data_IF_685542906790
#
_entry.id   IF_685542906790
#
_cell.length_a   1.000
_cell.length_b   1.000
_cell.length_c   1.000
_cell.angle_alpha   90.00
_cell.angle_beta   90.00
_cell.angle_gamma   90.00
#
_symmetry.space_group_name_H-M   'P 1'
#
loop_
_entity.id
_entity.type
_entity.pdbx_description
1 polymer ?
#
# COMPACT_ATOMS: atom_id res chain seq x y z
N UNK A 1 20.89 -0.91 -20.91
CA UNK A 1 21.36 -1.04 -19.92
C UNK A 1 20.21 -1.07 -18.55
N UNK A 2 20.32 -1.98 -17.91
CA UNK A 2 19.21 -1.68 -16.59
C UNK A 2 19.36 -0.32 -15.59
N UNK A 3 18.88 0.23 -15.89
CA UNK A 3 18.78 1.59 -14.64
C UNK A 3 19.51 1.53 -13.45
N UNK A 4 20.16 2.41 -13.35
CA UNK A 4 20.51 2.22 -11.76
C UNK A 4 19.63 1.97 -10.28
N UNK A 5 18.49 2.94 -10.60
CA UNK A 5 17.40 2.69 -9.51
C UNK A 5 16.70 1.49 -9.90
N UNK A 6 16.75 0.79 -10.86
CA UNK A 6 15.65 -0.27 -10.88
C UNK A 6 16.38 -1.95 -10.90
N UNK A 7 17.82 -1.54 -10.09
CA UNK A 7 18.49 -3.02 -9.12
C UNK A 7 17.31 -2.96 -7.98
N UNK A 8 17.44 -4.06 -7.43
CA UNK A 8 16.93 -4.56 -5.87
C UNK A 8 17.62 -3.86 -5.16
N UNK A 9 16.99 -2.99 -4.14
CA UNK A 9 17.32 -2.03 -2.79
C UNK A 9 18.63 -2.79 -2.00
N UNK A 10 18.44 -3.86 -1.95
CA UNK A 10 19.24 -5.00 -1.18
C UNK A 10 20.77 -4.65 -1.89
N UNK A 11 20.72 -4.82 -3.08
CA UNK A 11 22.08 -4.38 -4.13
C UNK A 11 22.39 -2.81 -4.59
N UNK A 12 21.60 -2.24 -3.90
CA UNK A 12 21.81 -0.74 -4.12
C UNK A 12 22.90 -0.12 -2.66
N UNK A 13 21.71 -0.48 -1.52
CA UNK A 13 22.24 -0.47 -0.52
C UNK A 13 24.16 -1.28 -0.30
N UNK A 14 24.03 -2.03 -0.71
CA UNK A 14 25.69 -3.00 -0.74
C UNK A 14 26.59 -2.38 -1.41
N UNK A 15 26.32 -2.14 -2.59
CA UNK A 15 27.36 -0.95 -3.81
C UNK A 15 27.57 0.30 -2.71
N UNK A 16 26.53 1.35 -2.07
CA UNK A 16 26.54 2.24 -0.97
C UNK A 16 27.69 1.57 -0.08
N UNK A 17 27.39 0.98 0.47
CA UNK A 17 28.39 0.60 1.72
C UNK A 17 29.43 0.10 1.32
N UNK A 18 29.98 -0.18 0.29
CA UNK A 18 31.36 -0.25 -0.01
C UNK A 18 31.77 0.38 -0.83
N UNK A 19 31.48 1.62 -0.99
CA UNK A 19 31.88 2.81 -2.09
C UNK A 19 31.89 2.51 -3.37
N UNK A 20 31.46 1.35 -4.19
CA UNK A 20 31.10 1.42 -5.53
C UNK A 20 30.40 2.42 -6.51
N UNK A 21 29.67 2.99 -5.37
CA UNK A 21 28.46 3.79 -5.62
C UNK A 21 28.35 4.77 -4.60
N UNK A 22 28.09 6.28 -5.34
CA UNK A 22 27.52 7.49 -4.24
C UNK A 22 26.49 7.36 -4.04
N UNK A 23 26.22 7.74 -2.84
CA UNK A 23 24.28 7.69 -2.76
C UNK A 23 23.68 8.89 -3.05
N UNK A 24 24.89 10.07 -3.11
CA UNK A 24 24.68 11.48 -4.58
C UNK A 24 23.94 11.05 -5.40
N UNK A 25 25.05 9.98 -6.38
CA UNK A 25 24.46 9.80 -7.60
C UNK A 25 22.85 9.10 -8.04
N UNK A 26 22.75 8.43 -6.52
CA UNK A 26 21.52 7.65 -6.87
C UNK A 26 20.23 8.37 -6.84
N UNK A 27 20.46 9.40 -5.34
CA UNK A 27 19.56 10.47 -5.23
C UNK A 27 19.50 11.70 -6.52
N UNK A 28 20.43 12.04 -7.08
CA UNK A 28 20.50 12.77 -8.16
C UNK A 28 19.45 12.39 -9.17
N UNK A 29 19.81 11.17 -9.92
CA UNK A 29 18.97 10.35 -10.68
C UNK A 29 17.28 10.37 -9.78
N UNK A 30 17.16 9.65 -8.96
CA UNK A 30 15.98 9.85 -8.11
C UNK A 30 15.45 11.68 -8.64
N UNK A 31 15.80 12.30 -8.35
CA UNK A 31 15.10 13.75 -8.37
C UNK A 31 14.90 14.10 -9.87
N UNK A 32 15.71 14.00 -10.85
CA UNK A 32 15.61 14.05 -12.10
C UNK A 32 14.44 13.33 -12.94
N UNK A 33 13.94 12.30 -12.36
CA UNK A 33 13.02 11.28 -12.85
C UNK A 33 11.63 12.36 -11.88
N UNK A 34 11.38 12.26 -10.88
CA UNK A 34 10.92 13.19 -9.91
C UNK A 34 10.72 14.57 -10.77
N UNK A 35 11.67 15.44 -11.47
CA UNK A 35 11.67 16.11 -12.01
C UNK A 35 10.50 16.14 -13.20
N UNK A 36 11.03 15.15 -13.87
CA UNK A 36 10.54 15.15 -15.77
C UNK A 36 9.33 14.61 -15.39
N UNK A 37 8.79 13.69 -14.55
CA UNK A 37 7.82 12.38 -14.37
C UNK A 37 6.54 13.37 -13.87
N UNK A 38 7.24 13.97 -12.17
CA UNK A 38 5.88 14.03 -11.70
C UNK A 38 4.66 15.20 -11.68
N UNK A 39 5.02 16.19 -12.60
CA UNK A 39 4.28 17.31 -13.60
C UNK A 39 3.26 16.46 -14.46
N UNK A 40 3.15 14.77 -15.03
CA UNK A 40 2.35 14.33 -15.14
C UNK A 40 1.45 13.38 -14.65
N UNK A 41 2.54 12.73 -13.62
CA UNK A 41 1.70 12.17 -12.35
C UNK A 41 1.19 12.16 -11.54
N UNK A 42 1.59 13.44 -10.93
CA UNK A 42 1.01 14.32 -9.81
C UNK A 42 1.03 13.42 -8.35
N UNK A 43 2.38 12.67 -8.03
CA UNK A 43 2.08 11.45 -7.25
C UNK A 43 3.18 12.67 -5.98
N UNK A 44 3.74 12.90 -6.26
CA UNK A 44 4.90 14.25 -4.99
C UNK A 44 4.00 15.53 -4.79
N UNK A 45 3.61 15.61 -3.58
CA UNK A 45 3.01 16.65 -3.05
C UNK A 45 3.52 17.84 -2.23
N UNK A 46 5.44 17.39 -1.96
CA UNK A 46 6.35 17.97 -1.74
C UNK A 46 7.54 17.19 -2.24
N UNK A 47 8.71 17.97 -3.52
CA UNK A 47 10.31 17.12 -2.95
C UNK A 47 10.82 18.01 -2.28
N UNK A 48 11.84 17.36 -1.34
CA UNK A 48 12.79 17.55 -0.34
C UNK A 48 14.49 17.49 -0.86
N UNK A 49 14.26 18.47 -1.97
CA UNK A 49 15.69 18.05 -3.05
C UNK A 49 16.67 18.72 -2.15
N UNK A 50 16.95 19.78 -1.13
CA UNK A 50 18.46 20.10 -0.49
C UNK A 50 18.22 19.42 1.11
N UNK A 51 17.51 18.87 1.11
CA UNK A 51 17.80 17.80 2.46
C UNK A 51 17.76 16.58 2.10
N UNK A 52 17.31 15.77 0.71
CA UNK A 52 17.67 14.44 0.46
C UNK A 52 19.04 14.41 -0.02
N UNK A 53 19.88 16.08 -0.73
CA UNK A 53 20.73 16.07 -1.15
C UNK A 53 22.23 16.17 -0.20
N UNK A 54 21.86 16.56 0.96
CA UNK A 54 22.51 16.88 2.02
C UNK A 54 22.90 15.58 2.99
N UNK A 55 21.59 14.69 3.60
CA UNK A 55 21.77 12.95 3.66
C UNK A 55 22.48 12.37 2.80
N UNK A 56 22.19 12.52 1.18
CA UNK A 56 22.99 11.93 0.41
C UNK A 56 24.58 12.13 0.64
N UNK A 57 25.19 12.60 0.80
CA UNK A 57 26.17 13.46 1.23
C UNK A 57 27.07 13.14 2.01
N UNK A 58 25.78 13.10 3.24
CA UNK A 58 26.43 12.48 4.68
C UNK A 58 26.51 11.08 4.67
N UNK A 59 25.65 10.52 4.01
CA UNK A 59 25.69 8.79 3.81
C UNK A 59 27.24 8.71 2.81
N UNK A 60 27.25 9.43 2.11
CA UNK A 60 29.02 9.19 1.09
C UNK A 60 30.02 9.19 2.15
N UNK A 61 30.43 10.57 2.90
CA UNK A 61 30.72 11.02 4.09
C UNK A 61 31.12 9.49 5.15
N UNK A 62 29.93 9.35 5.51
CA UNK A 62 29.91 8.12 6.88
C UNK A 62 30.85 6.44 5.86
N UNK A 63 30.28 6.60 4.97
CA UNK A 63 31.01 5.33 3.79
C UNK A 63 32.69 5.69 3.78
N UNK A 64 33.11 6.71 3.34
CA UNK A 64 34.31 6.93 3.53
C UNK A 64 35.18 7.05 4.78
N UNK A 65 34.49 7.12 5.71
CA UNK A 65 35.19 7.22 7.07
C UNK A 65 35.04 5.37 7.56
N UNK A 66 34.53 4.79 6.64
CA UNK A 66 34.26 3.03 7.21
C UNK A 66 33.08 3.22 8.14
N UNK A 67 32.30 3.79 8.24
CA UNK A 67 30.98 3.74 8.93
C UNK A 67 29.90 3.39 8.45
N UNK A 68 29.03 2.23 8.57
CA UNK A 68 28.01 1.33 8.20
C UNK A 68 27.22 2.43 8.14
N UNK A 69 26.07 3.34 7.51
CA UNK A 69 25.13 3.79 7.25
C UNK A 69 23.36 2.68 7.56
N UNK A 70 23.47 2.11 7.47
CA UNK A 70 22.72 0.61 7.65
C UNK A 70 22.05 0.07 6.77
N UNK A 71 21.05 -0.71 6.09
CA UNK A 71 20.90 -1.97 6.00
C UNK A 71 20.04 -0.89 4.46
N UNK A 72 19.60 0.21 4.51
CA UNK A 72 19.05 0.89 3.24
C UNK A 72 20.07 2.01 3.02
N UNK A 73 21.47 1.69 3.26
CA UNK A 73 22.33 3.28 2.73
C UNK A 73 22.46 3.64 1.40
N UNK A 74 21.75 4.52 1.90
CA UNK A 74 21.98 6.06 0.73
C UNK A 74 20.57 6.10 -0.09
N UNK A 75 19.43 4.64 -0.27
CA UNK A 75 18.15 4.08 -1.02
C UNK A 75 17.58 5.10 -0.66
N UNK A 76 16.91 5.89 -2.02
CA UNK A 76 15.93 7.07 -2.12
C UNK A 76 14.04 6.08 -1.96
N UNK A 77 13.59 6.64 -0.97
CA UNK A 77 12.40 6.49 -0.84
C UNK A 77 11.63 7.69 -0.45
N UNK A 78 9.81 7.36 -0.78
CA UNK A 78 9.25 8.64 -0.33
C UNK A 78 8.17 8.19 0.85
N UNK A 79 7.21 9.10 1.42
CA UNK A 79 6.34 8.73 2.22
C UNK A 79 5.07 9.46 2.02
N UNK A 80 3.74 8.77 2.04
CA UNK A 80 2.46 9.36 1.83
C UNK A 80 2.29 10.61 2.93
N UNK A 81 1.81 11.54 2.73
CA UNK A 81 1.52 13.00 2.84
C UNK A 81 0.68 12.79 4.48
N UNK A 82 0.78 11.95 5.29
CA UNK A 82 0.05 11.66 6.18
C UNK A 82 1.18 11.27 7.38
N UNK A 83 2.27 10.97 7.25
CA UNK A 83 3.81 10.50 8.17
C UNK A 83 3.78 11.50 8.13
N UNK A 84 4.49 12.44 9.61
CA UNK A 84 5.45 13.24 10.39
C UNK A 84 6.29 12.91 9.72
N UNK A 85 6.65 14.32 9.41
CA UNK A 85 8.14 14.48 8.78
C UNK A 85 8.68 15.84 9.59
N UNK A 86 9.44 15.96 10.69
CA UNK A 86 10.64 16.57 11.11
C UNK A 86 10.49 18.19 10.42
N UNK A 87 9.62 19.33 11.24
CA UNK A 87 10.26 20.40 10.40
C UNK A 87 8.62 21.27 9.02
N UNK A 88 8.22 19.84 8.58
CA UNK A 88 6.89 19.88 8.20
C UNK A 88 5.50 19.99 8.15
N UNK A 89 4.79 20.57 7.93
CA UNK A 89 3.43 20.17 8.70
C UNK A 89 2.85 18.68 7.74
N UNK A 90 2.13 17.83 8.21
CA UNK A 90 1.24 17.23 7.95
C UNK A 90 -0.05 17.15 7.48
N UNK A 91 -0.08 17.05 6.21
CA UNK A 91 -1.34 17.84 5.93
C UNK A 91 -2.45 16.60 5.76
N UNK A 92 -2.09 15.14 5.55
CA UNK A 92 -2.99 14.45 5.56
C UNK A 92 -3.68 14.36 3.78
N UNK A 93 -3.10 14.89 3.32
CA UNK A 93 -4.10 15.42 2.06
C UNK A 93 -4.93 16.21 1.83
N UNK A 94 -5.16 17.33 3.40
CA UNK A 94 -6.14 18.21 3.35
C UNK A 94 -5.68 19.97 3.56
N UNK A 95 -6.38 20.34 2.32
CA UNK A 95 -6.02 21.96 2.27
C UNK A 95 -6.13 22.68 3.97
N UNK A 96 -6.83 22.36 4.42
CA UNK A 96 -7.25 23.10 6.09
C UNK A 96 -6.14 22.88 7.19
N UNK A 97 -4.84 21.57 6.48
CA UNK A 97 -3.83 21.40 7.13
C UNK A 97 -2.41 21.84 6.89
N UNK A 98 -2.72 22.69 5.57
CA UNK A 98 -1.68 23.43 5.17
C UNK A 98 -1.00 24.51 5.68
N UNK A 99 0.21 24.64 6.43
CA UNK A 99 0.56 25.59 6.70
C UNK A 99 0.47 25.53 8.63
N UNK A 100 -0.06 23.88 9.10
CA UNK A 100 -0.33 23.89 10.73
C UNK A 100 1.10 23.58 11.02
N UNK A 101 1.17 23.62 12.24
CA UNK A 101 2.24 23.37 13.25
C UNK A 101 3.74 21.99 12.35
N UNK A 102 4.63 22.57 11.96
CA UNK A 102 5.22 21.84 11.90
C UNK A 102 5.39 20.49 13.06
N UNK A 103 5.55 19.21 12.21
CA UNK A 103 5.88 18.42 13.02
C UNK A 103 7.72 18.30 13.99
N UNK A 104 7.58 17.71 15.44
CA UNK A 104 8.24 18.35 15.88
C UNK A 104 9.53 17.15 16.04
N UNK A 105 9.15 15.82 15.23
CA UNK A 105 9.70 14.57 15.55
C UNK A 105 9.32 13.92 14.16
N UNK A 106 10.14 12.95 13.16
CA UNK A 106 9.63 12.26 12.39
C UNK A 106 8.46 11.47 13.05
N UNK A 107 7.65 11.05 12.03
CA UNK A 107 7.11 9.44 12.39
C UNK A 107 8.00 8.36 12.74
N UNK A 108 7.48 7.72 13.62
CA UNK A 108 8.55 5.95 14.50
C UNK A 108 8.88 5.67 12.98
N UNK A 109 8.15 5.58 11.97
CA UNK A 109 8.42 4.64 10.85
C UNK A 109 9.11 5.45 9.71
N UNK A 110 9.27 6.61 9.72
CA UNK A 110 10.21 7.64 8.72
C UNK A 110 11.59 7.13 9.39
N UNK A 111 12.15 7.18 11.05
CA UNK A 111 12.84 7.31 11.72
C UNK A 111 13.65 6.02 11.25
N UNK A 112 12.51 5.13 11.07
CA UNK A 112 13.43 3.46 11.46
C UNK A 112 14.01 3.50 9.99
N UNK A 113 13.69 4.62 8.91
CA UNK A 113 13.73 3.97 7.53
C UNK A 113 15.31 5.12 7.56
N UNK A 114 15.15 6.35 7.94
CA UNK A 114 16.85 6.82 8.04
C UNK A 114 17.73 6.51 9.05
N UNK A 115 17.09 6.01 10.38
CA UNK A 115 18.42 5.35 11.00
C UNK A 115 18.67 4.07 10.22
N UNK A 116 18.46 3.62 9.52
CA UNK A 116 18.90 2.60 8.58
C UNK A 116 19.53 3.63 6.96
N UNK A 117 19.74 4.41 7.22
CA UNK A 117 20.74 5.37 6.08
C UNK A 117 19.58 5.31 4.80
N UNK A 118 18.33 5.02 4.65
CA UNK A 118 17.64 5.47 3.75
C UNK A 118 17.29 7.21 3.73
N UNK A 119 17.22 7.81 2.29
CA UNK A 119 16.87 8.77 2.61
C UNK A 119 15.52 9.36 1.67
N UNK A 120 15.22 10.00 2.58
CA UNK A 120 13.67 10.27 2.07
C UNK A 120 13.68 11.67 1.27
N UNK A 121 12.71 11.56 -0.27
CA UNK A 121 12.69 12.35 -1.22
C UNK A 121 11.69 13.55 -1.01
N UNK A 122 10.48 13.05 -0.67
CA UNK A 122 9.64 13.68 -0.44
C UNK A 122 8.13 13.38 0.26
N UNK A 123 7.05 13.90 0.22
CA UNK A 123 5.60 13.40 0.96
C UNK A 123 4.88 13.15 -0.19
N UNK A 124 4.03 12.98 -0.54
CA UNK A 124 2.90 11.49 -1.51
C UNK A 124 1.81 12.19 -1.50
N UNK A 125 1.09 12.49 -2.83
CA UNK A 125 -0.45 12.56 -2.58
C UNK A 125 -1.08 11.52 -2.45
N UNK A 126 -2.09 11.74 -2.22
CA UNK A 126 -3.45 10.93 -1.41
C UNK A 126 -4.77 11.68 -1.18
N UNK A 127 -5.87 10.47 -1.11
CA UNK A 127 -6.92 10.93 -0.91
C UNK A 127 -7.42 11.57 0.53
N UNK A 128 -8.04 12.82 0.36
CA UNK A 128 -7.82 13.67 1.69
C UNK A 128 -7.89 12.85 3.08
N UNK A 129 -7.28 12.67 4.31
CA UNK A 129 -7.56 12.00 5.42
C UNK A 129 -7.70 10.58 5.30
N UNK A 130 -7.03 9.99 3.91
CA UNK A 130 -7.09 8.17 3.31
C UNK A 130 -8.70 8.06 3.47
N UNK A 131 -9.20 8.61 3.05
CA UNK A 131 -10.94 8.31 2.86
C UNK A 131 -11.49 8.28 1.49
N UNK A 132 -10.87 7.36 0.80
CA UNK A 132 -11.09 6.97 -0.74
C UNK A 132 -10.41 5.79 -0.79
N UNK A 133 -10.15 5.50 -2.62
CA UNK A 133 -9.72 4.54 -3.11
C UNK A 133 -9.79 4.85 -4.12
N UNK A 134 -9.01 6.41 -4.35
CA UNK A 134 -8.81 6.72 -5.94
C UNK A 134 -7.75 7.89 -6.44
N UNK A 135 -7.20 8.42 -5.08
CA UNK A 135 -6.44 9.70 -4.78
C UNK A 135 -6.94 10.11 -6.31
N UNK A 136 -8.25 10.99 -6.15
CA UNK A 136 -8.53 11.89 -6.66
C UNK A 136 -8.64 13.06 -5.40
N UNK A 137 -7.69 14.51 -5.48
CA UNK A 137 -8.02 15.20 -4.10
C UNK A 137 -8.08 16.84 -4.86
N UNK A 138 -9.26 16.91 -4.31
CA UNK A 138 -9.65 18.34 -4.72
C UNK A 138 -8.41 19.10 -4.82
N UNK A 139 -7.74 19.57 -4.11
CA UNK A 139 -6.55 20.38 -3.89
C UNK A 139 -5.43 20.47 -3.55
N UNK A 140 -4.77 18.62 -4.16
CA UNK A 140 -4.09 18.59 -4.52
C UNK A 140 -3.95 17.77 -6.41
N UNK A 141 -5.21 17.57 -6.82
CA UNK A 141 -5.12 16.97 -8.29
C UNK A 141 -5.63 15.14 -7.96
N UNK A 142 -5.53 15.06 -9.35
CA UNK A 142 -5.36 13.47 -8.95
C UNK A 142 -3.90 12.79 -9.44
N UNK A 143 -3.50 12.00 -8.68
CA UNK A 143 -2.55 11.18 -8.89
C UNK A 143 -3.07 9.77 -10.47
N UNK A 144 -1.90 10.19 -10.89
CA UNK A 144 -2.33 9.18 -12.20
C UNK A 144 -1.29 8.04 -12.30
N UNK A 145 -1.84 6.63 -12.74
CA UNK A 145 -1.29 5.68 -13.19
C UNK A 145 0.21 5.95 -14.26
N UNK A 146 0.85 5.22 -13.90
CA UNK A 146 1.98 5.47 -14.75
C UNK A 146 2.27 4.10 -16.05
N UNK A 147 1.34 3.50 -15.50
CA UNK A 147 0.76 2.44 -17.67
C UNK A 147 -0.55 3.38 -18.03
N UNK A 148 -0.64 4.14 -17.69
CA UNK A 148 -2.05 4.97 -18.64
C UNK A 148 -2.27 6.10 -17.65
N UNK A 149 -1.63 7.47 -18.04
CA UNK A 149 -2.15 8.65 -17.45
C UNK A 149 -3.24 8.91 -17.34
N UNK A 150 -4.10 8.25 -18.29
CA UNK A 150 -5.43 8.83 -18.40
C UNK A 150 -6.87 7.84 -16.83
N UNK A 151 -5.93 7.36 -16.49
CA UNK A 151 -6.39 6.40 -15.46
C UNK A 151 -6.02 6.64 -14.22
N UNK A 152 -6.59 6.01 -13.19
CA UNK A 152 -6.65 6.46 -11.61
C UNK A 152 -5.27 5.54 -11.02
N UNK A 153 -4.47 5.91 -10.69
CA UNK A 153 -3.60 5.28 -9.50
C UNK A 153 -4.07 4.11 -8.29
N UNK A 154 -5.48 4.76 -7.99
CA UNK A 154 -6.28 3.66 -6.91
C UNK A 154 -5.66 4.57 -5.70
N UNK A 155 -6.13 4.24 -4.60
CA UNK A 155 -6.14 5.48 -3.49
C UNK A 155 -6.54 4.11 -2.20
N UNK A 156 -5.62 5.42 -0.85
CA UNK A 156 -5.93 6.27 -0.81
C UNK A 156 -4.50 6.66 -0.83
N UNK A 157 -3.45 5.84 -0.83
CA UNK A 157 -1.91 5.90 -1.39
C UNK A 157 -1.63 5.85 -2.89
N UNK A 158 -1.96 6.53 -3.55
CA UNK A 158 -2.00 6.81 -4.82
C UNK A 158 -0.57 7.06 -5.48
N UNK A 159 -0.39 8.24 -4.66
CA UNK A 159 1.12 9.08 -4.97
C UNK A 159 2.06 7.86 -4.54
N UNK A 160 2.28 7.24 -3.54
CA UNK A 160 3.07 6.14 -2.99
C UNK A 160 2.95 4.65 -4.03
N UNK A 161 1.86 4.60 -4.66
CA UNK A 161 2.07 3.28 -5.82
C UNK A 161 2.44 4.05 -6.88
N UNK A 162 2.37 5.10 -7.40
CA UNK A 162 2.77 5.70 -8.38
C UNK A 162 3.98 6.17 -8.83
N UNK A 163 4.68 6.73 -7.62
CA UNK A 163 6.41 6.93 -7.41
C UNK A 163 6.78 5.19 -7.60
N UNK A 164 6.53 4.30 -7.51
CA UNK A 164 7.35 3.38 -7.08
C UNK A 164 7.23 2.18 -8.37
N UNK A 165 5.79 2.42 -8.70
CA UNK A 165 5.62 1.88 -10.30
C UNK A 165 5.98 2.58 -11.44
N UNK A 166 6.30 3.76 -11.56
CA UNK A 166 7.02 4.63 -12.20
C UNK A 166 8.46 4.49 -12.18
N UNK A 167 8.96 4.01 -11.45
CA UNK A 167 10.39 3.98 -10.83
C UNK A 167 11.20 5.72 -10.46
N UNK A 168 10.15 6.12 -9.58
CA UNK A 168 10.84 7.52 -9.34
C UNK A 168 11.92 7.14 -8.30
N UNK A 169 11.58 6.35 -7.23
CA UNK A 169 11.85 5.76 -6.10
C UNK A 169 11.85 4.06 -6.04
N UNK A 170 12.45 3.53 -5.35
CA UNK A 170 12.63 1.92 -5.09
C UNK A 170 11.42 1.54 -4.51
N UNK A 171 11.57 2.13 -3.43
CA UNK A 171 10.34 1.47 -2.54
C UNK A 171 9.09 2.51 -1.72
N UNK A 172 8.51 3.05 -1.22
CA UNK A 172 7.39 4.09 -0.63
C UNK A 172 6.46 3.27 0.27
N UNK A 173 6.25 4.03 1.23
CA UNK A 173 5.33 3.77 2.45
C UNK A 173 4.17 4.94 2.42
N UNK A 174 3.22 3.84 2.75
CA UNK A 174 1.50 4.36 2.83
C UNK A 174 0.82 3.77 4.18
N UNK A 175 -0.58 3.88 4.15
CA UNK A 175 -1.55 3.36 5.13
C UNK A 175 -2.62 2.25 4.49
N UNK A 176 -2.87 1.87 5.10
CA UNK A 176 -4.14 0.44 4.73
C UNK A 176 -5.23 0.49 5.87
N UNK A 177 -6.26 1.11 5.64
CA UNK A 177 -7.20 1.09 6.78
C UNK A 177 -8.14 0.05 6.39
N UNK A 178 -8.56 0.45 4.70
CA UNK A 178 -9.60 -0.84 4.18
C UNK A 178 -9.26 -0.95 2.50
N UNK A 179 -8.01 -1.48 2.51
CA UNK A 179 -7.59 -1.33 1.06
C UNK A 179 -6.45 -0.31 0.89
N UNK A 180 -6.08 0.49 1.82
CA UNK A 180 -5.61 2.25 0.81
C UNK A 180 -3.90 1.36 0.26
N UNK A 181 -3.35 0.35 0.77
CA UNK A 181 -1.71 0.05 0.07
C UNK A 181 -2.07 -1.52 -1.46
N UNK A 182 -2.77 -1.76 -1.09
CA UNK A 182 -3.00 -3.02 -2.04
C UNK A 182 -4.31 -2.81 -3.13
N UNK A 183 -4.77 -1.73 -3.19
CA UNK A 183 -5.56 -1.14 -4.02
C UNK A 183 -5.01 -0.63 -4.88
N UNK A 184 -3.55 0.61 -4.61
CA UNK A 184 -3.22 0.73 -5.13
C UNK A 184 -2.09 0.18 -6.18
N UNK A 185 -1.72 -0.86 -4.87
CA UNK A 185 -0.19 -1.99 -5.10
C UNK A 185 -1.28 -2.79 -6.53
N UNK A 186 -2.26 -2.72 -6.60
CA UNK A 186 -2.91 -3.89 -7.58
C UNK A 186 -2.98 -3.21 -9.05
N UNK A 187 -3.56 -2.11 -8.79
CA UNK A 187 -3.72 -1.27 -10.32
C UNK A 187 -2.46 -0.59 -10.87
N UNK A 188 -1.48 -0.06 -9.97
CA UNK A 188 0.03 0.49 -10.38
C UNK A 188 0.71 -1.10 -10.95
N UNK A 189 0.51 -2.38 -10.42
CA UNK A 189 1.19 -2.81 -10.95
C UNK A 189 2.28 -3.64 -10.12
N UNK A 190 2.46 -3.08 -8.66
CA UNK A 190 3.80 -3.21 -7.71
C UNK A 190 3.11 -3.97 -6.83
N UNK A 191 4.16 -4.60 -6.16
CA UNK A 191 4.32 -5.14 -4.58
C UNK A 191 3.28 -4.31 -3.64
N UNK A 192 2.81 -4.52 -2.64
CA UNK A 192 2.22 -3.71 -1.58
C UNK A 192 1.88 -4.69 -0.58
N UNK A 193 2.28 -4.53 0.95
CA UNK A 193 1.68 -5.43 2.02
C UNK A 193 0.86 -4.63 3.24
N UNK A 194 -0.64 -5.08 3.07
CA UNK A 194 -1.02 -4.96 4.65
C UNK A 194 -0.48 -5.77 5.82
N UNK A 195 0.41 -5.15 6.77
CA UNK A 195 0.43 -6.35 7.96
C UNK A 195 -0.62 -6.68 8.37
N UNK A 196 -0.07 -7.60 9.43
CA UNK A 196 -1.21 -7.78 10.28
C UNK A 196 -1.23 -6.52 11.47
N UNK A 197 -2.66 -6.29 12.22
CA UNK A 197 -2.48 -5.54 13.14
C UNK A 197 -1.05 -5.10 14.07
N UNK A 198 -0.89 -3.78 14.85
CA UNK A 198 0.39 -3.56 15.50
C UNK A 198 1.66 -4.36 15.17
N UNK A 199 1.75 -4.69 13.68
CA UNK A 199 2.89 -5.25 13.21
C UNK A 199 4.41 -4.18 13.11
N UNK A 200 3.90 -2.83 12.56
CA UNK A 200 4.35 -2.06 12.32
C UNK A 200 3.72 -0.87 13.46
N UNK A 201 4.52 0.65 13.94
CA UNK A 201 4.30 1.28 14.61
C UNK A 201 3.67 2.37 13.85
N UNK A 202 2.61 2.95 14.66
CA UNK A 202 1.64 3.73 13.83
C UNK A 202 1.77 5.24 14.41
N UNK A 203 2.99 5.27 15.35
CA UNK A 203 3.24 6.79 16.45
C UNK A 203 3.56 7.94 15.10
N UNK A 204 2.85 9.21 15.04
CA UNK A 204 3.55 10.13 13.70
C UNK A 204 2.66 9.31 12.68
N UNK A 205 1.78 9.14 12.48
CA UNK A 205 0.96 8.73 11.06
C UNK A 205 -0.30 8.97 11.57
N UNK A 206 -1.15 10.25 10.64
CA UNK A 206 -2.68 10.69 10.83
C UNK A 206 -3.24 9.88 10.63
N UNK A 207 -4.49 9.58 11.97
CA UNK A 207 -5.17 8.24 11.43
C UNK A 207 -6.77 8.62 10.73
N UNK A 208 -7.31 7.66 10.36
CA UNK A 208 -8.80 7.13 9.84
C UNK A 208 -9.30 6.43 10.44
N UNK A 209 -9.00 5.66 11.44
CA UNK A 209 -9.81 4.61 12.33
C UNK A 209 -8.58 3.77 12.80
N UNK A 210 -8.60 4.15 14.02
CA UNK A 210 -7.56 3.76 14.78
C UNK A 210 -7.31 2.21 15.19
N UNK A 211 -8.12 1.96 15.19
CA UNK A 211 -8.18 0.16 14.99
C UNK A 211 -8.16 -0.66 13.99
N UNK A 212 -7.92 -0.01 12.87
CA UNK A 212 -7.90 -0.84 11.33
C UNK A 212 -6.78 -0.19 10.46
N UNK A 213 -6.20 0.92 10.84
CA UNK A 213 -5.22 1.75 10.37
C UNK A 213 -4.14 0.96 10.34
N UNK A 214 -3.25 0.55 9.66
CA UNK A 214 -1.78 -0.24 9.00
C UNK A 214 -1.04 0.59 8.31
N UNK A 215 0.10 1.19 8.95
CA UNK A 215 1.61 1.09 7.95
C UNK A 215 1.96 0.11 6.59
N UNK A 216 2.00 0.46 5.57
CA UNK A 216 2.65 -0.37 4.90
C UNK A 216 3.34 -0.18 4.01
N UNK A 217 4.47 -0.62 3.07
CA UNK A 217 5.68 -0.56 2.50
C UNK A 217 5.10 -0.65 0.96
N UNK A 218 5.23 -0.49 -0.49
CA UNK A 218 5.65 -0.15 -1.76
C UNK A 218 7.18 -0.74 -2.18
N UNK A 219 6.89 -1.95 -2.66
CA UNK A 219 8.18 -1.80 -3.70
C UNK A 219 7.95 -2.82 -4.99
N UNK A 220 8.99 -2.50 -5.78
CA UNK A 220 8.74 -3.64 -7.19
C UNK A 220 8.92 -5.39 -7.04
N UNK A 221 9.62 -5.80 -5.86
CA UNK A 221 10.42 -7.20 -6.02
C UNK A 221 9.64 -7.62 -4.48
N UNK A 222 9.14 -8.63 -4.33
CA UNK A 222 8.62 -9.80 -2.95
C UNK A 222 9.97 -9.08 -1.98
N UNK A 223 11.55 -9.49 -2.33
CA UNK A 223 12.92 -9.18 -2.31
C UNK A 223 12.72 -8.11 -0.73
N UNK A 224 12.67 -6.87 -1.88
CA UNK A 224 12.63 -5.58 -1.58
C UNK A 224 11.61 -5.02 -0.49
N UNK A 225 10.19 -5.80 -1.22
CA UNK A 225 9.36 -5.57 -0.02
C UNK A 225 9.37 -6.01 1.44
N UNK A 226 9.97 -6.94 1.58
CA UNK A 226 10.52 -8.14 2.67
C UNK A 226 11.26 -7.34 3.37
N UNK A 227 12.26 -6.55 2.70
CA UNK A 227 14.01 -5.71 3.48
C UNK A 227 13.23 -5.14 4.09
N UNK A 228 12.42 -3.71 3.24
CA UNK A 228 11.61 -2.92 3.92
C UNK A 228 10.00 -3.29 5.11
N UNK A 229 9.74 -4.17 4.97
CA UNK A 229 9.05 -4.27 5.71
C UNK A 229 9.81 -5.03 7.25
N UNK A 230 10.89 -5.67 7.17
CA UNK A 230 11.15 -6.53 8.09
C UNK A 230 11.91 -4.94 9.13
N UNK A 231 12.36 -3.81 8.31
CA UNK A 231 13.10 -2.49 9.02
C UNK A 231 12.26 -2.01 9.71
N UNK A 232 10.79 -1.77 9.09
CA UNK A 232 9.98 -1.16 10.22
C UNK A 232 9.04 -2.24 11.06
N UNK A 233 9.11 -3.23 10.72
CA UNK A 233 8.19 -3.96 11.72
C UNK A 233 8.90 -3.82 13.06
N UNK A 234 8.22 -3.95 14.38
CA UNK A 234 8.29 -4.42 15.54
C UNK A 234 9.30 -5.61 15.61
N UNK A 235 10.06 -5.95 16.67
CA UNK A 235 10.95 -6.84 17.10
C UNK A 235 10.40 -8.16 17.63
N UNK A 236 9.15 -7.81 17.90
CA UNK A 236 8.43 -8.94 18.81
C UNK A 236 7.53 -9.79 17.11
N UNK A 237 6.96 -8.61 16.69
CA UNK A 237 6.72 -9.20 15.33
C UNK A 237 7.39 -10.18 14.83
N UNK A 238 8.57 -9.94 14.38
CA UNK A 238 9.38 -11.16 13.88
C UNK A 238 10.20 -12.29 14.30
N UNK A 239 9.74 -12.40 15.78
CA UNK A 239 10.14 -13.41 16.64
C UNK A 239 9.18 -14.19 16.68
N UNK A 240 8.05 -14.21 16.20
CA UNK A 240 6.90 -14.93 16.39
C UNK A 240 7.53 -16.28 15.29
N UNK A 241 8.30 -16.20 14.58
CA UNK A 241 8.64 -17.12 13.60
C UNK A 241 9.99 -18.29 14.08
N UNK A 242 9.40 -18.75 14.96
CA UNK A 242 9.82 -20.05 15.54
C UNK A 242 9.84 -20.66 14.26
N UNK A 243 10.55 -20.74 13.55
CA UNK A 243 10.78 -21.48 11.85
C UNK A 243 11.07 -22.96 12.52
N UNK A 244 10.90 -23.50 13.39
CA UNK A 244 10.98 -25.03 13.79
C UNK A 244 9.40 -25.27 13.54
N UNK A 245 8.20 -24.41 14.10
CA UNK A 245 6.68 -24.76 13.36
C UNK A 245 6.52 -24.69 12.20
N UNK A 246 6.85 -24.07 11.25
CA UNK A 246 6.58 -23.94 9.82
C UNK A 246 7.22 -25.71 9.36
N UNK A 247 6.01 -26.39 9.29
CA UNK A 247 6.35 -27.93 8.55
C UNK A 247 6.90 -27.54 7.19
N UNK A 248 8.21 -27.67 6.78
CA UNK A 248 9.09 -27.27 6.19
C UNK A 248 8.95 -28.18 4.87
N UNK A 249 8.34 -29.53 5.70
CA UNK A 249 8.32 -30.62 4.30
C UNK A 249 7.29 -30.77 3.86
N UNK A 250 6.37 -30.45 4.37
CA UNK A 250 4.04 -30.40 4.09
C UNK A 250 4.25 -29.07 2.82
N UNK A 251 3.46 -29.72 1.62
CA UNK A 251 3.39 -28.38 0.78
C UNK A 251 2.23 -27.42 1.61
N UNK A 252 2.48 -26.68 0.89
CA UNK A 252 1.45 -25.44 1.87
C UNK A 252 0.32 -25.46 0.79
N UNK A 253 -0.77 -25.14 2.09
CA UNK A 253 -2.66 -25.61 1.58
C UNK A 253 -3.10 -24.15 0.83
N UNK A 254 -3.23 -24.14 -0.25
CA UNK A 254 -3.91 -23.24 -0.67
C UNK A 254 -4.88 -23.38 -1.28
N UNK A 255 -6.08 -22.57 -0.77
CA UNK A 255 -7.72 -21.94 -1.03
C UNK A 255 -8.01 -20.32 -1.93
N UNK A 256 -8.93 -20.37 -3.00
CA UNK A 256 -9.20 -19.25 -3.76
C UNK A 256 -10.46 -18.94 -2.44
N UNK A 257 -10.59 -17.50 -2.59
CA UNK A 257 -11.74 -17.04 -2.07
C UNK A 257 -13.06 -16.95 -3.08
N UNK A 258 -14.12 -17.90 -3.00
CA UNK A 258 -15.56 -17.55 -4.05
C UNK A 258 -16.50 -16.62 -3.22
N UNK A 259 -17.74 -16.73 -4.23
CA UNK A 259 -19.10 -16.26 -3.90
C UNK A 259 -19.11 -14.69 -3.66
N UNK A 260 -18.31 -14.46 -2.75
CA UNK A 260 -18.38 -12.33 -3.16
C UNK A 260 -17.16 -12.08 -3.50
N UNK A 261 -16.68 -12.54 -3.61
CA UNK A 261 -14.95 -12.46 -4.20
C UNK A 261 -15.18 -12.67 -5.94
N UNK A 262 -15.72 -13.28 -6.32
CA UNK A 262 -16.41 -14.20 -7.75
C UNK A 262 -17.27 -13.74 -8.36
N UNK A 263 -18.34 -13.07 -7.93
CA UNK A 263 -19.78 -12.30 -8.04
C UNK A 263 -19.45 -11.08 -8.33
N UNK A 264 -18.60 -10.33 -8.00
CA UNK A 264 -17.99 -8.79 -7.92
C UNK A 264 -16.77 -8.34 -9.08
N UNK A 265 -16.10 -9.35 -9.13
CA UNK A 265 -14.74 -9.56 -10.08
C UNK A 265 -15.24 -9.11 -11.61
N UNK A 266 -14.94 -8.24 -12.56
CA UNK A 266 -14.84 -8.81 -14.05
C UNK A 266 -14.08 -9.54 -14.36
N UNK A 267 -14.40 -10.16 -15.46
CA UNK A 267 -13.66 -11.83 -16.08
C UNK A 267 -12.22 -12.05 -16.07
N UNK A 268 -11.64 -10.75 -16.47
CA UNK A 268 -10.69 -10.29 -16.77
C UNK A 268 -9.94 -10.56 -15.53
N UNK A 269 -10.37 -9.78 -14.48
CA UNK A 269 -9.65 -10.50 -13.01
C UNK A 269 -9.95 -11.70 -11.72
N UNK A 270 -11.16 -12.33 -12.51
CA UNK A 270 -11.05 -13.70 -12.19
C UNK A 270 -10.54 -14.97 -12.88
N UNK A 271 -10.32 -14.28 -14.37
CA UNK A 271 -9.33 -15.43 -14.81
C UNK A 271 -7.86 -15.47 -14.52
N UNK A 272 -7.69 -14.03 -14.00
CA UNK A 272 -6.61 -14.17 -13.44
C UNK A 272 -5.77 -15.25 -12.21
N UNK A 273 -7.06 -14.83 -11.31
CA UNK A 273 -7.04 -15.66 -10.20
C UNK A 273 -7.18 -17.36 -10.46
N UNK A 274 -8.30 -17.40 -11.63
CA UNK A 274 -8.38 -19.38 -11.68
C UNK A 274 -7.31 -19.55 -12.58
N UNK A 275 -6.51 -19.24 -12.78
CA UNK A 275 -4.87 -19.03 -13.95
C UNK A 275 -3.83 -19.36 -12.40
N UNK A 276 -3.72 -18.18 -11.77
CA UNK A 276 -3.28 -18.94 -10.93
C UNK A 276 -3.05 -20.07 -10.11
N UNK A 277 -4.57 -20.18 -9.54
CA UNK A 277 -5.14 -21.26 -8.83
C UNK A 277 -4.68 -22.54 -9.88
N UNK A 278 -4.75 -22.75 -11.14
CA UNK A 278 -4.19 -23.75 -11.76
C UNK A 278 -3.12 -24.09 -12.61
N UNK A 279 -2.42 -22.87 -12.56
CA UNK A 279 -0.72 -23.06 -12.10
C UNK A 279 0.09 -23.46 -11.02
N UNK A 280 -0.64 -23.24 -9.96
CA UNK A 280 -0.46 -24.18 -8.77
C UNK A 280 -0.78 -25.53 -8.36
N UNK A 281 -1.83 -26.06 -9.24
CA UNK A 281 -2.68 -27.34 -9.20
C UNK A 281 -3.53 -26.92 -7.78
N UNK A 282 -3.59 -26.01 -7.38
CA UNK A 282 -4.98 -25.71 -6.57
C UNK A 282 -6.44 -25.68 -6.59
N UNK A 283 -7.08 -26.47 -6.36
CA UNK A 283 -8.46 -26.74 -6.60
C UNK A 283 -9.55 -25.96 -5.33
N UNK A 284 -8.99 -25.99 -4.23
CA UNK A 284 -10.28 -25.72 -3.41
C UNK A 284 -10.38 -24.18 -3.38
N UNK A 285 -11.75 -24.18 -3.12
CA UNK A 285 -12.67 -22.89 -3.16
C UNK A 285 -13.26 -22.97 -1.87
N UNK A 286 -13.28 -21.67 -1.28
CA UNK A 286 -13.83 -21.44 0.17
C UNK A 286 -14.47 -20.45 -0.18
N UNK A 287 -15.65 -20.06 1.06
CA UNK A 287 -16.47 -18.77 0.93
C UNK A 287 -15.99 -18.41 2.63
N UNK A 288 -16.05 -17.17 2.54
CA UNK A 288 -16.36 -16.13 4.23
C UNK A 288 -17.32 -16.04 4.16
N UNK A 289 -18.80 -16.67 5.05
CA UNK A 289 -19.93 -16.25 5.43
C UNK A 289 -19.54 -15.15 5.77
N UNK A 290 -20.56 -14.33 5.01
CA UNK A 290 -20.88 -12.95 5.78
C UNK A 290 -20.25 -12.06 5.25
N UNK A 291 -19.25 -11.62 4.02
CA UNK A 291 -18.32 -10.93 3.70
C UNK A 291 -18.81 -9.69 3.35
N UNK A 292 -20.37 -9.80 2.76
CA UNK A 292 -20.87 -8.49 2.68
C UNK A 292 -21.24 -7.81 3.74
N UNK A 293 -21.47 -8.61 4.78
CA UNK A 293 -21.80 -7.86 6.42
C UNK A 293 -20.65 -7.36 7.25
N UNK A 294 -19.67 -7.89 6.42
CA UNK A 294 -17.98 -7.37 7.09
C UNK A 294 -17.69 -6.50 6.30
N UNK A 295 -17.59 -5.99 5.02
CA UNK A 295 -17.72 -4.87 4.40
C UNK A 295 -18.54 -3.88 4.60
N UNK A 296 -19.97 -3.99 5.22
CA UNK A 296 -20.59 -2.84 5.76
C UNK A 296 -20.61 -2.76 6.83
N UNK A 297 -19.75 -3.20 7.86
CA UNK A 297 -19.06 -3.10 9.46
C UNK A 297 -18.07 -2.89 9.43
N UNK A 298 -17.39 -2.49 8.32
CA UNK A 298 -16.02 -1.83 8.15
C UNK A 298 -16.62 -0.10 7.65
N UNK A 299 -17.34 -0.19 6.82
CA UNK A 299 -17.58 0.99 5.99
C UNK A 299 -18.07 1.84 7.42
N UNK A 300 -19.34 1.59 8.33
CA UNK A 300 -19.99 1.40 9.56
C UNK A 300 -18.56 2.81 10.53
N UNK A 301 -17.91 1.30 10.61
CA UNK A 301 -16.89 1.82 11.56
C UNK A 301 -15.66 2.57 11.24
N UNK A 302 -15.11 3.03 9.93
CA UNK A 302 -15.15 4.03 9.31
C UNK A 302 -15.70 5.34 9.58
N UNK A 303 -17.13 5.34 8.68
CA UNK A 303 -17.52 6.44 8.86
C UNK A 303 -17.35 7.07 10.67
N UNK A 304 -18.26 6.27 11.38
CA UNK A 304 -18.32 6.95 12.95
C UNK A 304 -17.01 7.26 13.34
N UNK A 305 -15.68 6.38 13.61
CA UNK A 305 -14.18 7.12 14.05
C UNK A 305 -13.94 8.34 12.96
N UNK A 306 -14.03 8.11 12.25
CA UNK A 306 -13.33 9.42 10.99
C UNK A 306 -14.53 10.88 11.10
N UNK A 307 -15.87 10.46 11.41
CA UNK A 307 -16.71 11.85 11.69
C UNK A 307 -16.61 11.83 12.87
N UNK A 308 -15.80 11.18 14.29
CA UNK A 308 -15.48 11.85 15.27
C UNK A 308 -14.28 12.35 15.75
N UNK A 309 -13.21 12.15 14.87
CA UNK A 309 -12.23 12.79 14.94
C UNK A 309 -12.19 14.09 14.18
N UNK A 310 -13.29 14.05 12.96
CA UNK A 310 -13.17 15.18 12.71
C UNK A 310 -13.97 16.58 13.03
N UNK A 311 -15.20 16.17 14.00
CA UNK A 311 -16.04 16.87 14.34
C UNK A 311 -16.24 18.41 14.36
N UNK A 312 -15.09 18.62 15.26
CA UNK A 312 -14.73 19.78 16.11
C UNK A 312 -14.28 20.80 14.54
N UNK A 313 -13.60 19.80 13.33
CA UNK A 313 -13.48 20.85 12.58
C UNK A 313 -14.71 21.24 11.43
N UNK A 314 -15.21 19.81 10.97
CA UNK A 314 -16.90 19.85 10.33
C UNK A 314 -17.25 20.73 11.13
N UNK A 315 -17.49 21.15 11.86
CA UNK A 315 -18.53 21.70 12.45
C UNK A 315 -18.14 23.42 12.35
N UNK A 316 -16.89 23.57 12.48
CA UNK A 316 -16.58 25.32 12.64
C UNK A 316 -16.31 25.77 10.85
N UNK A 317 -15.78 24.82 10.22
CA UNK A 317 -15.12 25.02 8.83
C UNK A 317 -15.39 23.90 7.84
N UNK A 318 -16.40 23.22 7.83
CA UNK A 318 -17.07 22.29 6.93
C UNK A 318 -16.52 21.93 5.48
N UNK A 319 -16.64 23.76 4.93
CA UNK A 319 -15.92 23.86 3.02
C UNK A 319 -14.39 23.77 3.02
N UNK A 320 -13.58 24.07 4.01
CA UNK A 320 -12.33 23.73 3.79
C UNK A 320 -11.96 22.05 3.63
N UNK A 321 -12.95 21.19 3.36
CA UNK A 321 -12.62 19.65 3.15
C UNK A 321 -12.98 19.29 1.67
N UNK A 322 -12.27 18.84 1.04
CA UNK A 322 -12.84 18.15 -0.48
C UNK A 322 -14.47 17.60 -0.07
N UNK A 323 -15.16 17.93 -0.95
CA UNK A 323 -16.66 17.76 -0.73
C UNK A 323 -16.60 16.20 -1.21
N UNK A 324 -16.20 15.60 -1.51
CA UNK A 324 -15.97 13.56 -1.77
C UNK A 324 -16.08 13.25 -0.33
N UNK A 325 -15.45 14.03 0.60
CA UNK A 325 -14.87 13.21 2.15
C UNK A 325 -15.64 14.02 2.61
N UNK A 326 -15.66 15.43 3.12
CA UNK A 326 -16.68 16.05 3.75
C UNK A 326 -18.05 15.64 4.20
N UNK A 327 -18.61 15.29 3.07
CA UNK A 327 -19.71 14.08 2.72
C UNK A 327 -20.22 13.07 3.94
N UNK A 328 -19.01 12.53 3.52
CA UNK A 328 -18.68 10.78 4.44
C UNK A 328 -18.67 11.09 5.85
N UNK A 329 -18.07 12.13 5.96
CA UNK A 329 -17.33 12.43 7.78
C UNK A 329 -18.50 13.00 8.39
N UNK A 330 -19.43 13.98 7.58
CA UNK A 330 -20.62 14.41 8.46
C UNK A 330 -21.97 13.09 8.23
N UNK A 331 -21.43 12.27 7.59
CA UNK A 331 -22.66 11.66 7.65
C UNK A 331 -22.40 10.50 8.39
N UNK A 332 -21.17 10.30 8.84
CA UNK A 332 -20.34 9.42 10.20
C UNK A 332 -20.49 9.92 11.36
N UNK A 333 -20.20 11.28 11.32
CA UNK A 333 -20.90 11.92 12.62
C UNK A 333 -22.70 11.87 13.20
N UNK A 334 -23.36 11.40 12.31
CA UNK A 334 -24.66 10.76 12.33
C UNK A 334 -24.77 9.42 12.99
N UNK A 335 -24.09 8.36 12.74
CA UNK A 335 -23.92 7.56 13.17
C UNK A 335 -24.40 6.83 14.51
N UNK A 336 -25.39 5.93 14.80
CA UNK A 336 -25.79 6.21 16.05
C UNK A 336 -24.80 4.96 17.04
N UNK A 337 -24.30 4.85 18.29
CA UNK A 337 -23.71 4.11 18.83
C UNK A 337 -23.88 2.81 18.79
N UNK A 338 -25.44 2.44 18.95
CA UNK A 338 -25.99 1.31 18.76
C UNK A 338 -24.99 0.60 16.80
N UNK A 339 -25.31 1.01 16.47
CA UNK A 339 -24.76 0.36 14.84
C UNK A 339 -23.27 0.19 15.29
N UNK A 340 -22.64 1.31 15.55
CA UNK A 340 -21.09 1.03 15.69
C UNK A 340 -20.67 -0.18 16.54
N UNK A 341 -21.47 -0.25 17.51
CA UNK A 341 -21.04 -0.74 18.63
C UNK A 341 -21.38 -2.50 17.90
N UNK A 342 -22.53 -2.77 17.35
CA UNK A 342 -22.75 -3.69 16.83
C UNK A 342 -22.00 -4.14 15.59
N UNK A 343 -21.30 -3.16 14.93
CA UNK A 343 -20.09 -3.31 13.87
C UNK A 343 -18.88 -4.07 14.25
N UNK A 344 -18.42 -3.25 15.34
CA UNK A 344 -17.02 -3.98 16.26
C UNK A 344 -17.61 -5.19 17.02
N UNK A 345 -18.68 -5.49 17.56
CA UNK A 345 -19.48 -7.20 17.90
C UNK A 345 -19.58 -7.99 16.53
N UNK A 346 -19.63 -7.53 15.52
CA UNK A 346 -19.59 -8.29 14.23
C UNK A 346 -18.48 -8.41 13.86
N UNK A 347 -17.26 -7.55 14.09
CA UNK A 347 -15.47 -7.76 13.77
C UNK A 347 -15.06 -8.86 14.37
N UNK A 348 -15.49 -8.65 15.42
CA UNK A 348 -15.10 -9.76 16.56
C UNK A 348 -15.25 -11.29 16.43
N UNK A 349 -17.00 -11.84 16.16
CA UNK A 349 -17.34 -12.72 15.18
C UNK A 349 -16.82 -12.93 13.67
N UNK A 350 -17.06 -11.77 12.81
CA UNK A 350 -16.12 -12.35 11.60
C UNK A 350 -14.57 -13.36 11.98
N UNK A 351 -14.19 -12.22 12.42
CA UNK A 351 -12.69 -12.33 12.43
C UNK A 351 -12.65 -14.38 12.99
N UNK A 352 -13.24 -14.43 13.77
CA UNK A 352 -13.74 -15.83 14.57
C UNK A 352 -13.64 -16.52 13.20
N UNK A 353 -15.15 -16.32 12.10
CA UNK A 353 -14.90 -17.24 11.08
C UNK A 353 -13.56 -17.33 10.59
N UNK A 354 -12.99 -16.16 9.81
CA UNK A 354 -12.14 -16.27 9.53
C UNK A 354 -10.90 -17.35 9.75
N UNK A 355 -10.64 -17.03 10.77
CA UNK A 355 -9.64 -18.24 11.79
C UNK A 355 -9.74 -19.16 11.18
N UNK A 356 -10.67 -19.80 11.61
CA UNK A 356 -11.43 -21.17 11.08
C UNK A 356 -11.15 -21.66 9.59
N UNK A 357 -10.77 -21.01 8.54
CA UNK A 357 -10.28 -21.22 7.88
C UNK A 357 -8.79 -21.59 7.34
N UNK A 358 -8.02 -20.95 8.20
CA UNK A 358 -6.75 -20.54 8.64
C UNK A 358 -6.30 -22.71 9.50
N UNK A 359 -7.50 -22.84 9.66
CA UNK A 359 -6.89 -24.47 10.12
C UNK A 359 -6.82 -25.42 9.22
N UNK A 360 -7.40 -25.29 8.11
CA UNK A 360 -7.54 -25.86 7.05
C UNK A 360 -6.68 -25.40 5.79
N UNK A 361 -6.38 -24.22 5.72
CA UNK A 361 -5.72 -23.47 5.03
C UNK A 361 -4.54 -22.57 5.32
N UNK A 362 -3.15 -22.69 4.42
CA UNK A 362 -2.15 -22.15 5.18
C UNK A 362 -2.02 -20.61 4.15
N UNK A 363 -2.76 -20.35 3.00
CA UNK A 363 -2.98 -19.08 2.31
C UNK A 363 -4.34 -19.02 1.52
N UNK A 364 -4.92 -17.77 1.43
CA UNK A 364 -6.11 -17.21 1.13
C UNK A 364 -5.44 -16.45 -0.49
N UNK A 365 -6.30 -16.77 -1.49
CA UNK A 365 -5.96 -16.10 -2.74
C UNK A 365 -7.58 -15.73 -3.07
N UNK A 366 -7.18 -14.14 -3.35
CA UNK A 366 -8.21 -13.35 -3.75
C UNK A 366 -7.94 -12.32 -4.74
N UNK A 367 -9.30 -12.05 -5.73
CA UNK A 367 -8.86 -10.59 -6.41
C UNK A 367 -8.39 -9.35 -5.63
N UNK A 368 -7.67 -8.63 -5.76
CA UNK A 368 -7.60 -6.99 -5.16
C UNK A 368 -8.09 -6.13 -5.17
N UNK A 369 -8.64 -5.84 -6.68
CA UNK A 369 -9.57 -4.92 -6.92
C UNK A 369 -10.61 -5.58 -8.08
N UNK A 370 -12.15 -4.59 -8.48
CA UNK A 370 -13.04 -5.43 -8.93
C UNK A 370 -12.49 -5.21 -10.50
N UNK A 371 -11.66 -4.40 -10.99
CA UNK A 371 -11.89 -4.24 -12.36
C UNK A 371 -10.09 -3.82 -12.22
N UNK A 372 -9.86 -3.51 -13.56
CA UNK A 372 -8.24 -2.55 -13.51
C UNK A 372 -8.90 -1.60 -13.45
N UNK A 373 -7.38 -0.41 -13.96
CA UNK A 373 -7.08 0.89 -12.93
C UNK A 373 -8.72 1.74 -14.15
N UNK A 374 -9.88 2.47 -13.31
CA UNK A 374 -10.36 3.62 -14.16
C UNK A 374 -10.32 4.46 -14.69
N UNK A 375 -11.35 5.49 -15.50
CA UNK A 375 -10.70 6.41 -15.96
C UNK A 375 -10.42 7.34 -14.64
N UNK A 376 -9.50 8.65 -15.17
CA UNK A 376 -10.42 9.55 -13.77
C UNK A 376 -11.26 10.70 -14.27
N UNK A 377 -11.83 10.45 -15.17
CA UNK A 377 -12.44 11.83 -15.90
C UNK A 377 -13.76 10.73 -15.54
N UNK A 378 -13.78 9.48 -15.95
CA UNK A 378 -15.15 8.77 -15.66
C UNK A 378 -14.59 7.35 -13.89
N UNK A 379 -14.74 8.05 -13.45
CA UNK A 379 -13.82 7.22 -11.82
C UNK A 379 -14.59 6.42 -11.20
N UNK A 380 -15.82 5.51 -12.41
CA UNK A 380 -16.32 4.34 -11.90
C UNK A 380 -16.07 2.92 -12.18
N UNK A 381 -16.69 2.34 -11.31
CA UNK A 381 -16.49 1.06 -11.58
C UNK A 381 -18.40 0.01 -11.61
N UNK A 382 -17.88 -0.95 -12.79
CA UNK A 382 -19.24 -1.98 -12.47
C UNK A 382 -18.97 -2.99 -11.50
N UNK A 383 -20.38 -2.77 -10.79
CA UNK A 383 -20.38 -4.01 -9.64
C UNK A 383 -21.58 -4.67 -9.57
N UNK A 384 -21.31 -6.02 -10.40
CA UNK A 384 -22.22 -6.78 -10.40
C UNK A 384 -23.33 -6.09 -12.02
N UNK A 385 -24.34 -5.63 -12.43
CA UNK A 385 -24.95 -4.76 -13.17
C UNK A 385 -24.95 -3.53 -13.04
N UNK A 386 -24.49 -3.14 -11.63
CA UNK A 386 -24.81 -1.39 -11.00
C UNK A 386 -23.33 -0.74 -11.72
N UNK A 387 -23.45 0.41 -12.00
CA UNK A 387 -22.33 1.60 -12.28
C UNK A 387 -22.28 2.19 -10.87
N UNK A 388 -20.78 2.03 -10.33
CA UNK A 388 -20.91 2.45 -9.12
C UNK A 388 -19.68 3.58 -8.96
N UNK A 389 -19.51 4.66 -8.21
CA UNK A 389 -18.19 5.43 -7.80
C UNK A 389 -16.99 4.51 -7.47
N UNK A 390 -16.03 4.36 -8.12
CA UNK A 390 -14.78 3.88 -7.62
C UNK A 390 -14.37 4.04 -6.38
N UNK A 391 -14.37 5.33 -5.81
CA UNK A 391 -13.87 6.16 -4.61
C UNK A 391 -14.43 5.23 -3.45
N UNK A 392 -15.68 4.42 -3.58
CA UNK A 392 -16.41 3.67 -2.54
C UNK A 392 -16.23 2.34 -3.22
N UNK A 393 -16.04 2.00 -4.21
CA UNK A 393 -16.06 0.32 -4.60
C UNK A 393 -14.62 -0.12 -5.02
N UNK A 394 -13.63 0.16 -5.61
CA UNK A 394 -12.50 -0.57 -5.76
C UNK A 394 -12.13 -1.29 -4.65
N UNK A 395 -12.70 -1.08 -2.66
CA UNK A 395 -11.85 -1.75 -1.83
C UNK A 395 -12.80 -2.91 -1.50
N UNK A 396 -13.72 -3.62 -2.63
CA UNK A 396 -14.80 -4.57 -2.31
C UNK A 396 -14.47 -5.72 -1.80
N UNK A 397 -13.21 -6.01 -2.49
CA UNK A 397 -12.62 -7.29 -2.22
C UNK A 397 -11.49 -6.85 -0.79
N UNK A 398 -11.10 -5.70 -0.72
CA UNK A 398 -10.12 -5.01 0.38
C UNK A 398 -10.80 -5.38 2.00
N UNK A 399 -11.62 -4.90 1.91
CA UNK A 399 -12.64 -4.31 3.03
C UNK A 399 -12.99 -5.63 4.00
N UNK A 400 -13.60 -6.63 3.75
CA UNK A 400 -14.26 -7.75 4.37
C UNK A 400 -12.44 -8.34 5.11
N UNK A 401 -11.82 -8.13 3.77
CA UNK A 401 -10.45 -9.03 4.58
C UNK A 401 -9.68 -8.10 5.38
N UNK A 402 -9.40 -6.90 5.61
CA UNK A 402 -9.21 -5.82 6.38
C UNK A 402 -9.69 -5.91 7.65
N UNK A 403 -10.81 -5.68 7.54
CA UNK A 403 -11.78 -5.85 9.14
C UNK A 403 -11.23 -7.49 9.79
N UNK A 404 -11.07 -8.37 9.09
CA UNK A 404 -10.52 -9.53 10.04
C UNK A 404 -9.55 -9.42 10.63
N UNK A 405 -7.95 -8.34 10.22
CA UNK A 405 -6.84 -8.16 10.91
C UNK A 405 -5.99 -8.86 10.20
N UNK A 406 -5.98 -9.53 9.06
CA UNK A 406 -5.30 -10.69 8.45
C UNK A 406 -4.10 -9.91 7.93
N UNK A 407 -2.44 -10.70 8.09
CA UNK A 407 -1.66 -9.99 6.79
C UNK A 407 -1.96 -10.42 5.33
N UNK A 408 -1.55 -9.58 4.42
CA UNK A 408 -1.95 -9.56 3.17
C UNK A 408 -1.34 -8.93 2.34
N UNK A 409 -0.76 -9.62 1.36
CA UNK A 409 0.08 -9.07 0.20
C UNK A 409 -0.58 -8.90 -1.19
N UNK A 410 -0.95 -7.34 -1.51
CA UNK A 410 -1.17 -7.43 -2.70
C UNK A 410 0.25 -7.85 -3.82
N UNK A 411 -0.09 -8.53 -4.99
CA UNK A 411 0.71 -9.07 -6.09
C UNK A 411 0.64 -8.59 -7.48
N UNK A 412 1.45 -8.08 -8.08
CA UNK A 412 1.10 -8.10 -9.71
C UNK A 412 0.78 -9.33 -10.38
N UNK A 413 0.02 -9.15 -11.18
CA UNK A 413 -0.06 -11.05 -12.03
C UNK A 413 0.71 -10.87 -13.09
N UNK A 414 1.45 -11.51 -13.86
CA UNK A 414 1.91 -11.63 -14.93
C UNK A 414 1.00 -12.35 -15.80
N UNK A 415 0.58 -11.09 -17.08
CA UNK A 415 -0.68 -11.35 -18.29
C UNK A 415 0.16 -12.40 -18.98
N UNK A 416 -0.44 -13.12 -20.02
CA UNK A 416 0.60 -13.79 -21.50
C UNK A 416 -0.43 -13.73 -22.03
N UNK A 417 -0.14 -13.31 -23.87
CA UNK A 417 1.35 -12.65 -23.92
C UNK A 417 1.44 -11.30 -23.15
N UNK A 418 2.44 -11.52 -22.47
CA UNK A 418 3.29 -10.27 -22.03
C UNK A 418 2.60 -8.92 -23.04
N UNK A 419 1.77 -7.91 -23.20
CA UNK A 419 1.61 -7.12 -24.00
C UNK A 419 1.48 -5.73 -23.35
N UNK A 420 2.52 -4.89 -23.43
CA UNK A 420 2.52 -3.40 -22.51
C UNK A 420 1.49 -2.58 -22.37
N UNK A 421 0.21 -2.97 -23.55
CA UNK A 421 -0.85 -2.15 -23.62
C UNK A 421 -1.99 -2.81 -22.63
N UNK A 422 -1.75 -3.92 -22.08
CA UNK A 422 -2.43 -3.95 -21.23
C UNK A 422 -2.46 -3.72 -19.47
N UNK A 423 -3.43 -3.24 -18.99
CA UNK A 423 -3.40 -3.07 -17.72
C UNK A 423 -3.05 -3.51 -16.93
N UNK A 424 -2.31 -3.17 -15.31
CA UNK A 424 -2.09 -4.52 -14.71
C UNK A 424 -3.30 -4.70 -13.60
N UNK A 425 -3.42 -6.03 -13.20
CA UNK A 425 -4.01 -6.58 -12.18
C UNK A 425 -3.68 -7.08 -10.98
N UNK A 426 -4.32 -7.11 -10.01
CA UNK A 426 -3.61 -7.21 -8.42
C UNK A 426 -4.16 -8.14 -8.01
N UNK A 427 -3.09 -9.62 -7.51
CA UNK A 427 -4.04 -10.27 -6.77
C UNK A 427 -3.91 -10.28 -4.76
N UNK A 428 -4.66 -10.71 -4.42
CA UNK A 428 -4.45 -10.99 -2.80
C UNK A 428 -3.85 -12.06 -2.35
N UNK A 429 -2.76 -12.39 -1.25
CA UNK A 429 -2.21 -13.60 -0.93
C UNK A 429 -2.78 -13.24 0.49
N UNK A 430 -3.39 -13.82 1.40
CA UNK A 430 -3.41 -13.48 3.15
C UNK A 430 -3.26 -15.16 3.44
N UNK A 431 -2.65 -14.31 5.01
CA UNK A 431 -2.31 -15.80 5.86
C UNK A 431 -2.68 -15.35 7.35
N UNK A 432 -2.66 -15.77 8.38
CA UNK A 432 -3.13 -15.94 9.52
C UNK A 432 -2.21 -14.81 10.30
N UNK A 433 -2.20 -14.17 11.19
CA UNK A 433 -1.42 -13.51 11.73
C UNK A 433 -0.01 -14.01 12.34
N UNK A 434 1.03 -13.41 12.36
CA UNK A 434 2.04 -14.07 13.11
C UNK A 434 2.86 -15.54 11.57
N UNK A 435 1.91 -15.27 10.77
CA UNK A 435 2.85 -15.75 9.72
C UNK A 435 3.20 -15.20 8.45
N UNK A 436 3.67 -13.75 8.92
CA UNK A 436 4.08 -13.07 7.68
C UNK A 436 5.19 -13.65 6.75
N UNK A 437 6.20 -13.89 6.83
CA UNK A 437 7.38 -14.58 6.67
C UNK A 437 6.55 -15.93 5.40
N UNK A 438 5.99 -16.92 5.47
CA UNK A 438 5.11 -17.49 5.05
C UNK A 438 4.49 -16.73 3.63
N UNK A 439 4.04 -15.73 3.73
CA UNK A 439 3.53 -15.10 2.47
C UNK A 439 4.99 -14.76 1.46
N UNK A 440 5.92 -14.14 2.49
CA UNK A 440 7.11 -13.89 1.61
C UNK A 440 7.53 -14.79 0.67
N UNK A 441 8.08 -16.05 1.53
CA UNK A 441 8.38 -17.10 0.91
C UNK A 441 7.00 -17.78 -0.48
N UNK A 442 6.04 -17.47 0.21
CA UNK A 442 5.47 -18.15 -1.24
C UNK A 442 5.48 -17.39 -2.20
N UNK A 443 5.44 -15.70 -1.99
CA UNK A 443 5.55 -14.71 -3.25
C UNK A 443 6.52 -14.80 -3.87
N UNK A 444 7.62 -15.12 -3.52
CA UNK A 444 9.65 -15.02 -3.73
C UNK A 444 9.50 -16.77 -5.05
N UNK A 445 8.10 -17.41 -4.30
CA UNK A 445 8.69 -18.88 -5.39
C UNK A 445 7.48 -18.08 -6.79
N UNK A 446 6.55 -17.59 -6.30
CA UNK A 446 5.62 -17.06 -7.49
C UNK A 446 6.53 -16.09 -8.28
N UNK A 447 7.29 -15.42 -7.69
CA UNK A 447 8.17 -14.34 -8.55
C UNK A 447 9.12 -15.25 -9.16
N UNK A 448 9.63 -16.01 -8.72
CA UNK A 448 10.91 -17.21 -9.27
C UNK A 448 9.98 -18.32 -10.22
N UNK A 449 9.00 -18.38 -10.28
CA UNK A 449 8.37 -19.33 -11.11
C UNK A 449 7.66 -18.11 -12.16
N UNK A 450 8.11 -17.08 -12.13
CA UNK A 450 7.20 -16.15 -13.58
C UNK A 450 5.78 -15.65 -13.74
N UNK A 451 5.39 -16.36 -12.45
CA UNK A 451 3.57 -16.11 -12.17
C UNK A 451 3.09 -14.27 -11.85
N UNK A 452 3.93 -14.18 -10.65
CA UNK A 452 4.06 -12.63 -10.92
C UNK A 452 5.23 -11.86 -10.69
N UNK A 453 4.83 -10.49 -10.95
CA UNK A 453 6.45 -9.56 -10.62
C UNK A 453 5.38 -8.09 -11.70
N UNK A 454 6.69 -7.26 -10.91
CA UNK A 454 6.28 -5.70 -11.82
C UNK A 454 7.03 -5.71 -12.68
N UNK A 455 6.45 -4.34 -13.52
CA UNK A 455 7.52 -3.70 -14.95
C UNK A 455 7.49 -2.47 -14.75
N UNK A 456 8.24 -2.16 -14.71
CA UNK A 456 8.06 -0.14 -14.35
C UNK A 456 7.84 0.00 -16.16
N UNK A 457 6.52 0.82 -15.89
CA UNK A 457 5.91 1.21 -17.65
C UNK A 457 6.85 2.12 -18.23
N UNK A 458 7.68 2.73 -17.39
CA UNK A 458 8.30 4.19 -18.19
C UNK A 458 9.88 3.37 -18.18
N UNK A 459 10.45 3.95 -19.82
CA UNK A 459 11.83 3.41 -20.47
C UNK A 459 12.68 4.68 -19.82
N UNK A 460 13.41 4.42 -19.20
CA UNK A 460 14.71 5.90 -19.21
C UNK A 460 15.24 5.01 -20.22
N UNK A 461 15.70 6.29 -20.93
CA UNK A 461 16.71 5.92 -21.90
C UNK A 461 17.73 6.48 -20.99
N UNK A 462 18.98 5.93 -21.54
CA UNK A 462 20.13 6.14 -21.21
C UNK A 462 21.40 7.27 -21.91
#
# INVERSE_FOLDING_TARGET
MVSILDQPVANLAAKIRSGELLAMTLVSESLNRIRFHNGSLNCFTRVLESEALSAAAEIDRQVARGINPGLLAGVPFACKDLFDVKGLSTTAGAKNRIGSEPAAHDAEVVQKLKNEGAILMGTLNMDEYAYGFVTINAHFGATRNPHDTERLAGGSSGGSASAVSAGLVPFSIGSDTNGSVRVPAGLCGIFGIRPAENAIPMQGVFPLVKNLDTVGPFARSTDDLELVYRVLSHPSSLKTTNTSNVRKDLPIRVARLGGWFERNATDEVLDAVLTLMARLDAKAVVEIPEAEAARSASIIMTAAQGGALHLDLLSKDPMSYDPAVRDRLLAGTMVPFSLYSQAVQFREYFRKQVAKLFESFDILIAPCTPCVAPLVEDPTVWIDVKKTLARASLGIFTQPLSIAGIPILSVPWIREPANSTQLPIGIQIATWPGREDLLFTFAKRLEQDGLIGSCCPIQYDH
#
